data_IF_889179650078
#
_entry.id   IF_889179650078
#
_cell.length_a   1.000
_cell.length_b   1.000
_cell.length_c   1.000
_cell.angle_alpha   90.00
_cell.angle_beta   90.00
_cell.angle_gamma   90.00
#
_symmetry.space_group_name_H-M   'P 1'
#
loop_
_entity.id
_entity.type
_entity.pdbx_description
1 polymer ?
2 non-polymer ?
3 water ?
#
# COMPACT_ATOMS: atom_id res chain seq x y z
N UNK A 1 -22.12 -5.84 11.28
CA UNK A 1 -23.07 -4.75 11.72
C UNK A 1 -22.50 -3.95 12.88
N UNK A 2 -23.36 -3.28 13.63
CA UNK A 2 -22.88 -2.44 14.74
C UNK A 2 -22.66 -3.21 16.02
N UNK A 3 -23.28 -4.40 16.13
CA UNK A 3 -23.14 -5.18 17.36
C UNK A 3 -22.70 -6.59 17.02
N UNK A 4 -21.82 -7.14 17.86
CA UNK A 4 -21.23 -8.47 17.66
C UNK A 4 -20.72 -8.56 16.23
N UNK A 5 -19.69 -7.76 15.93
CA UNK A 5 -19.16 -7.77 14.57
C UNK A 5 -17.67 -8.16 14.47
N UNK A 6 -17.37 -9.04 13.52
CA UNK A 6 -16.00 -9.51 13.23
C UNK A 6 -15.45 -8.68 12.08
N UNK A 7 -16.17 -7.63 11.70
CA UNK A 7 -15.70 -6.77 10.59
C UNK A 7 -15.09 -5.48 11.12
N UNK A 8 -13.89 -5.17 10.67
CA UNK A 8 -13.23 -3.97 11.14
C UNK A 8 -12.95 -3.05 9.98
N UNK A 9 -13.24 -1.76 10.16
CA UNK A 9 -12.95 -0.83 9.08
C UNK A 9 -11.68 -0.04 9.41
N UNK A 10 -10.65 -0.18 8.57
CA UNK A 10 -9.38 0.56 8.77
C UNK A 10 -9.53 2.00 8.23
N UNK A 11 -10.29 2.14 7.15
CA UNK A 11 -10.56 3.41 6.49
C UNK A 11 -11.72 3.17 5.54
N UNK A 12 -12.34 4.24 5.04
CA UNK A 12 -13.47 4.02 4.12
C UNK A 12 -13.02 3.19 2.92
N UNK A 13 -13.79 2.17 2.60
CA UNK A 13 -13.42 1.28 1.51
C UNK A 13 -12.32 0.26 1.85
N UNK A 14 -11.92 0.14 3.12
CA UNK A 14 -10.90 -0.86 3.47
C UNK A 14 -11.38 -1.57 4.73
N UNK A 15 -11.88 -2.77 4.58
CA UNK A 15 -12.41 -3.51 5.74
C UNK A 15 -11.90 -4.94 5.75
N UNK A 16 -11.84 -5.55 6.93
CA UNK A 16 -11.45 -6.96 7.05
C UNK A 16 -12.54 -7.67 7.84
N UNK A 17 -12.98 -8.83 7.33
CA UNK A 17 -13.95 -9.67 8.06
C UNK A 17 -13.13 -10.86 8.58
N UNK A 18 -13.10 -11.06 9.90
CA UNK A 18 -12.32 -12.17 10.46
C UNK A 18 -13.24 -13.39 10.61
N UNK A 19 -12.76 -14.54 10.16
CA UNK A 19 -13.54 -15.79 10.25
C UNK A 19 -12.59 -16.83 10.82
N UNK A 20 -12.09 -16.55 12.02
CA UNK A 20 -11.14 -17.46 12.62
C UNK A 20 -9.82 -17.33 11.88
N UNK A 21 -9.28 -18.44 11.43
CA UNK A 21 -8.01 -18.41 10.68
C UNK A 21 -8.15 -17.64 9.38
N UNK A 22 -9.32 -17.78 8.75
CA UNK A 22 -9.57 -17.16 7.47
C UNK A 22 -10.04 -15.74 7.62
N UNK A 23 -9.59 -14.89 6.71
CA UNK A 23 -10.04 -13.52 6.75
C UNK A 23 -10.28 -13.04 5.33
N UNK A 24 -11.16 -12.08 5.20
CA UNK A 24 -11.53 -11.51 3.90
C UNK A 24 -11.30 -10.03 3.97
N UNK A 25 -10.49 -9.51 3.04
CA UNK A 25 -10.19 -8.08 3.01
C UNK A 25 -10.93 -7.49 1.83
N UNK A 26 -11.77 -6.47 2.04
CA UNK A 26 -12.50 -5.80 0.93
C UNK A 26 -11.81 -4.45 0.75
N UNK A 27 -11.29 -4.21 -0.45
CA UNK A 27 -10.58 -2.97 -0.71
C UNK A 27 -11.24 -2.29 -1.89
N UNK A 28 -11.72 -1.08 -1.68
CA UNK A 28 -12.39 -0.33 -2.76
C UNK A 28 -11.34 0.53 -3.45
N UNK A 29 -10.97 0.19 -4.69
CA UNK A 29 -9.96 0.93 -5.40
C UNK A 29 -10.36 2.38 -5.70
N UNK A 30 -11.65 2.72 -5.59
CA UNK A 30 -12.05 4.12 -5.80
C UNK A 30 -11.84 4.93 -4.54
N UNK A 31 -11.51 4.28 -3.41
CA UNK A 31 -11.36 5.04 -2.15
C UNK A 31 -10.05 4.84 -1.42
N UNK A 32 -9.45 3.67 -1.59
CA UNK A 32 -8.19 3.36 -0.93
C UNK A 32 -7.05 3.91 -1.79
N UNK A 33 -6.07 4.60 -1.17
CA UNK A 33 -4.93 5.16 -1.93
C UNK A 33 -4.32 4.12 -2.88
N UNK A 34 -4.00 4.53 -4.11
CA UNK A 34 -3.44 3.58 -5.05
C UNK A 34 -2.14 2.94 -4.53
N UNK A 35 -1.33 3.73 -3.83
CA UNK A 35 -0.08 3.20 -3.28
C UNK A 35 -0.32 1.99 -2.37
N UNK A 36 -1.37 2.06 -1.55
CA UNK A 36 -1.70 0.96 -0.63
C UNK A 36 -2.06 -0.28 -1.41
N UNK A 37 -2.93 -0.12 -2.41
CA UNK A 37 -3.31 -1.27 -3.23
C UNK A 37 -2.08 -1.91 -3.91
N UNK A 38 -1.21 -1.08 -4.48
CA UNK A 38 -0.04 -1.62 -5.16
C UNK A 38 0.91 -2.36 -4.24
N UNK A 39 1.10 -1.85 -3.01
CA UNK A 39 1.98 -2.51 -2.02
C UNK A 39 1.43 -3.90 -1.68
N UNK A 40 0.11 -3.98 -1.51
CA UNK A 40 -0.50 -5.25 -1.19
C UNK A 40 -0.42 -6.21 -2.36
N UNK A 41 -0.68 -5.71 -3.57
CA UNK A 41 -0.61 -6.57 -4.75
C UNK A 41 0.84 -7.06 -4.98
N UNK A 42 1.81 -6.25 -4.55
CA UNK A 42 3.24 -6.59 -4.64
C UNK A 42 3.59 -7.71 -3.67
N UNK A 43 3.02 -7.65 -2.48
CA UNK A 43 3.25 -8.66 -1.47
C UNK A 43 2.66 -9.99 -1.98
N UNK A 44 1.45 -9.95 -2.55
CA UNK A 44 0.80 -11.15 -3.07
C UNK A 44 1.59 -11.76 -4.24
N UNK A 45 2.10 -10.90 -5.12
CA UNK A 45 2.91 -11.36 -6.26
C UNK A 45 4.15 -12.14 -5.78
N UNK A 46 4.74 -11.69 -4.69
CA UNK A 46 5.94 -12.32 -4.12
C UNK A 46 5.63 -13.72 -3.62
N UNK A 47 4.41 -13.88 -3.12
CA UNK A 47 3.96 -15.17 -2.62
C UNK A 47 3.91 -16.17 -3.75
N UNK A 48 3.60 -15.70 -4.96
CA UNK A 48 3.46 -16.59 -6.12
C UNK A 48 4.69 -17.39 -6.47
N UNK B 2 -19.87 -13.09 -15.82
CA UNK B 2 -18.48 -13.48 -15.46
C UNK B 2 -17.41 -12.70 -16.25
N UNK B 3 -17.80 -12.09 -17.36
CA UNK B 3 -16.87 -11.31 -18.16
C UNK B 3 -16.59 -9.99 -17.43
N UNK B 4 -17.33 -9.74 -16.36
CA UNK B 4 -17.14 -8.50 -15.64
C UNK B 4 -16.27 -8.63 -14.40
N UNK B 5 -15.31 -9.56 -14.40
CA UNK B 5 -14.47 -9.73 -13.22
C UNK B 5 -13.29 -10.65 -13.47
N UNK B 6 -12.37 -10.67 -12.52
CA UNK B 6 -11.18 -11.53 -12.60
C UNK B 6 -11.02 -12.28 -11.26
N UNK B 7 -10.57 -13.53 -11.35
CA UNK B 7 -10.35 -14.36 -10.15
C UNK B 7 -8.96 -14.96 -10.26
N UNK B 8 -8.17 -14.78 -9.21
CA UNK B 8 -6.80 -15.26 -9.26
C UNK B 8 -6.29 -15.83 -7.96
N UNK B 9 -5.54 -16.93 -8.08
CA UNK B 9 -4.94 -17.57 -6.93
C UNK B 9 -3.43 -17.37 -6.90
N UNK B 10 -2.95 -16.71 -5.84
CA UNK B 10 -1.51 -16.48 -5.67
C UNK B 10 -0.81 -17.68 -5.05
N UNK B 11 -1.51 -18.37 -4.16
CA UNK B 11 -0.98 -19.56 -3.49
C UNK B 11 -2.18 -20.18 -2.84
N UNK B 12 -2.07 -21.44 -2.38
CA UNK B 12 -3.25 -22.01 -1.76
C UNK B 12 -3.56 -21.11 -0.57
N UNK B 13 -4.84 -20.77 -0.41
CA UNK B 13 -5.22 -19.91 0.69
C UNK B 13 -5.08 -18.42 0.45
N UNK B 14 -4.64 -18.01 -0.73
CA UNK B 14 -4.55 -16.58 -1.00
C UNK B 14 -5.13 -16.36 -2.40
N UNK B 15 -6.37 -15.89 -2.45
CA UNK B 15 -7.03 -15.67 -3.74
C UNK B 15 -7.70 -14.32 -3.73
N UNK B 16 -7.84 -13.73 -4.91
CA UNK B 16 -8.47 -12.41 -5.03
C UNK B 16 -9.55 -12.43 -6.15
N UNK B 17 -10.58 -11.62 -5.94
CA UNK B 17 -11.65 -11.41 -6.92
C UNK B 17 -11.67 -9.92 -7.19
N UNK B 18 -11.62 -9.51 -8.46
CA UNK B 18 -11.71 -8.09 -8.81
C UNK B 18 -13.01 -7.90 -9.59
N UNK B 19 -13.80 -6.92 -9.20
CA UNK B 19 -15.09 -6.66 -9.89
C UNK B 19 -15.45 -5.21 -9.66
N UNK B 20 -15.58 -4.44 -10.74
CA UNK B 20 -15.87 -3.02 -10.58
C UNK B 20 -14.64 -2.42 -9.92
N UNK B 21 -14.84 -1.62 -8.88
CA UNK B 21 -13.68 -1.03 -8.21
C UNK B 21 -13.20 -1.89 -7.05
N UNK B 22 -13.95 -2.95 -6.78
CA UNK B 22 -13.69 -3.79 -5.63
C UNK B 22 -12.69 -4.89 -5.81
N UNK B 23 -11.81 -5.01 -4.81
CA UNK B 23 -10.80 -6.06 -4.76
C UNK B 23 -11.13 -6.83 -3.50
N UNK B 24 -11.43 -8.13 -3.64
CA UNK B 24 -11.79 -8.95 -2.45
C UNK B 24 -10.71 -10.00 -2.31
N UNK B 25 -9.97 -9.90 -1.22
CA UNK B 25 -8.86 -10.80 -0.96
C UNK B 25 -9.21 -11.80 0.13
N UNK B 26 -9.09 -13.09 -0.20
CA UNK B 26 -9.38 -14.11 0.80
C UNK B 26 -8.05 -14.69 1.23
N UNK B 27 -7.77 -14.64 2.54
CA UNK B 27 -6.50 -15.12 3.09
C UNK B 27 -6.72 -16.16 4.18
N UNK B 28 -6.14 -17.34 4.00
CA UNK B 28 -6.29 -18.40 5.01
C UNK B 28 -4.97 -18.36 5.76
N UNK B 29 -5.02 -17.82 6.97
CA UNK B 29 -3.80 -17.67 7.72
C UNK B 29 -3.16 -18.95 8.20
N UNK B 30 -3.86 -20.07 8.04
CA UNK B 30 -3.25 -21.35 8.44
C UNK B 30 -2.42 -21.89 7.27
N UNK B 31 -2.54 -21.24 6.11
CA UNK B 31 -1.81 -21.68 4.90
C UNK B 31 -0.88 -20.62 4.29
N UNK B 32 -1.14 -19.35 4.55
CA UNK B 32 -0.33 -18.25 4.02
C UNK B 32 0.76 -17.88 5.03
N UNK B 33 2.00 -17.68 4.56
CA UNK B 33 3.10 -17.31 5.47
C UNK B 33 2.78 -16.13 6.38
N UNK B 34 3.24 -16.22 7.62
CA UNK B 34 3.04 -15.18 8.59
C UNK B 34 3.59 -13.83 8.12
N UNK B 35 4.79 -13.84 7.54
CA UNK B 35 5.44 -12.62 7.06
C UNK B 35 4.52 -11.86 6.10
N UNK B 36 3.92 -12.60 5.17
CA UNK B 36 3.00 -12.01 4.21
C UNK B 36 1.81 -11.33 4.90
N UNK B 37 1.17 -12.04 5.81
CA UNK B 37 0.01 -11.50 6.53
C UNK B 37 0.40 -10.24 7.33
N UNK B 38 1.56 -10.29 7.96
CA UNK B 38 2.06 -9.17 8.77
C UNK B 38 2.35 -7.91 7.93
N UNK B 39 2.90 -8.09 6.73
CA UNK B 39 3.20 -6.93 5.88
C UNK B 39 1.89 -6.29 5.43
N UNK B 40 0.88 -7.11 5.15
CA UNK B 40 -0.41 -6.56 4.75
C UNK B 40 -1.09 -5.83 5.90
N UNK B 41 -1.03 -6.40 7.10
CA UNK B 41 -1.63 -5.76 8.28
C UNK B 41 -0.93 -4.44 8.56
N UNK B 42 0.37 -4.39 8.34
CA UNK B 42 1.12 -3.15 8.58
C UNK B 42 0.61 -2.05 7.64
N UNK B 43 0.33 -2.42 6.39
CA UNK B 43 -0.17 -1.45 5.45
C UNK B 43 -1.56 -0.93 5.85
N UNK B 44 -2.43 -1.84 6.29
CA UNK B 44 -3.78 -1.44 6.70
C UNK B 44 -3.78 -0.52 7.93
N UNK B 45 -2.89 -0.80 8.88
CA UNK B 45 -2.83 0.02 10.09
C UNK B 45 -2.35 1.44 9.80
N UNK B 46 -1.37 1.60 8.92
CA UNK B 46 -0.90 2.94 8.61
C UNK B 46 -2.01 3.73 7.94
N UNK B 47 -2.95 3.02 7.33
CA UNK B 47 -4.10 3.63 6.68
C UNK B 47 -5.05 4.21 7.74
N UNK B 48 -5.14 3.54 8.89
CA UNK B 48 -6.00 3.98 9.98
C UNK B 48 -5.65 5.36 10.54
N UNK C 5 23.00 7.70 -16.42
CA UNK C 5 22.22 8.94 -16.15
C UNK C 5 20.74 8.60 -16.30
N UNK C 6 19.92 9.19 -15.45
CA UNK C 6 18.49 8.90 -15.52
C UNK C 6 17.79 10.16 -15.00
N UNK C 7 16.72 10.61 -15.64
CA UNK C 7 16.03 11.79 -15.11
C UNK C 7 14.56 11.51 -14.92
N UNK C 8 13.96 12.17 -13.94
CA UNK C 8 12.54 11.98 -13.68
C UNK C 8 11.91 13.25 -13.15
N UNK C 9 10.68 13.53 -13.57
CA UNK C 9 9.96 14.69 -13.04
C UNK C 9 8.73 14.15 -12.30
N UNK C 10 8.70 14.36 -10.98
CA UNK C 10 7.56 13.92 -10.19
C UNK C 10 6.36 14.81 -10.51
N UNK C 11 6.61 16.12 -10.53
CA UNK C 11 5.58 17.16 -10.80
C UNK C 11 6.32 18.39 -11.25
N UNK C 12 5.61 19.40 -11.79
CA UNK C 12 6.34 20.61 -12.22
C UNK C 12 7.13 21.15 -11.01
N UNK C 13 8.39 21.51 -11.18
CA UNK C 13 9.12 22.01 -10.01
C UNK C 13 9.63 20.94 -9.04
N UNK C 14 9.56 19.67 -9.43
CA UNK C 14 10.11 18.62 -8.57
C UNK C 14 10.72 17.58 -9.49
N UNK C 15 12.03 17.71 -9.71
CA UNK C 15 12.74 16.85 -10.64
C UNK C 15 13.98 16.25 -10.01
N UNK C 16 14.46 15.16 -10.57
CA UNK C 16 15.64 14.52 -10.05
C UNK C 16 16.48 14.00 -11.19
N UNK C 17 17.79 14.02 -10.96
CA UNK C 17 18.80 13.47 -11.86
C UNK C 17 19.56 12.42 -11.03
N UNK C 18 19.65 11.20 -11.56
CA UNK C 18 20.40 10.13 -10.92
C UNK C 18 21.60 9.86 -11.83
N UNK C 19 22.76 9.62 -11.23
CA UNK C 19 23.96 9.31 -12.02
C UNK C 19 24.91 8.57 -11.09
N UNK C 20 25.02 7.26 -11.27
CA UNK C 20 25.90 6.50 -10.40
C UNK C 20 25.34 6.58 -8.99
N UNK C 21 26.17 6.97 -8.04
CA UNK C 21 25.69 7.05 -6.67
C UNK C 21 25.11 8.41 -6.35
N UNK C 22 25.18 9.33 -7.29
CA UNK C 22 24.70 10.68 -7.03
C UNK C 22 23.24 10.92 -7.38
N UNK C 23 22.58 11.75 -6.59
CA UNK C 23 21.20 12.11 -6.85
C UNK C 23 21.14 13.62 -6.70
N UNK C 24 20.57 14.31 -7.67
CA UNK C 24 20.43 15.74 -7.55
C UNK C 24 18.95 16.05 -7.68
N UNK C 25 18.38 16.63 -6.63
CA UNK C 25 16.97 16.94 -6.61
C UNK C 25 16.74 18.46 -6.70
N UNK C 26 15.86 18.89 -7.58
CA UNK C 26 15.53 20.31 -7.72
C UNK C 26 14.08 20.49 -7.32
N UNK C 27 13.81 21.32 -6.31
CA UNK C 27 12.46 21.57 -5.82
C UNK C 27 12.12 23.06 -5.84
N UNK C 28 10.91 23.37 -6.29
CA UNK C 28 10.44 24.75 -6.38
C UNK C 28 9.41 24.92 -5.29
N UNK C 29 9.77 25.74 -4.30
CA UNK C 29 8.93 25.99 -3.13
C UNK C 29 7.57 26.61 -3.40
N UNK C 30 7.40 27.21 -4.58
CA UNK C 30 6.13 27.84 -4.90
C UNK C 30 5.17 26.80 -5.51
N UNK C 31 5.68 25.60 -5.76
CA UNK C 31 4.89 24.52 -6.41
C UNK C 31 4.76 23.25 -5.57
N UNK C 32 5.76 23.01 -4.75
CA UNK C 32 5.75 21.85 -3.88
C UNK C 32 5.17 22.30 -2.54
N UNK C 33 4.24 21.52 -1.98
CA UNK C 33 3.66 21.91 -0.69
C UNK C 33 4.71 22.05 0.42
N UNK C 34 4.53 23.06 1.26
CA UNK C 34 5.43 23.32 2.38
C UNK C 34 5.67 22.07 3.23
N UNK C 35 4.60 21.32 3.52
CA UNK C 35 4.74 20.11 4.34
C UNK C 35 5.76 19.11 3.75
N UNK C 36 5.76 18.99 2.42
CA UNK C 36 6.67 18.10 1.72
C UNK C 36 8.12 18.55 1.95
N UNK C 37 8.36 19.84 1.77
CA UNK C 37 9.71 20.37 1.97
C UNK C 37 10.15 20.19 3.39
N UNK C 38 9.26 20.46 4.34
CA UNK C 38 9.60 20.31 5.75
C UNK C 38 9.93 18.86 6.09
N UNK C 39 9.17 17.89 5.58
CA UNK C 39 9.48 16.50 5.89
C UNK C 39 10.86 16.07 5.37
N UNK C 40 11.18 16.50 4.16
CA UNK C 40 12.47 16.16 3.60
C UNK C 40 13.59 16.82 4.44
N UNK C 41 13.39 18.08 4.82
CA UNK C 41 14.37 18.78 5.64
C UNK C 41 14.57 18.10 6.98
N UNK C 42 13.49 17.57 7.55
CA UNK C 42 13.63 16.89 8.83
C UNK C 42 14.43 15.60 8.65
N UNK C 43 14.19 14.87 7.56
CA UNK C 43 14.96 13.64 7.30
C UNK C 43 16.45 13.96 7.14
N UNK C 44 16.74 15.05 6.44
CA UNK C 44 18.13 15.44 6.22
C UNK C 44 18.87 15.87 7.50
N UNK C 45 18.19 16.62 8.37
CA UNK C 45 18.76 17.09 9.63
C UNK C 45 19.22 15.90 10.46
N UNK C 46 18.49 14.79 10.38
CA UNK C 46 18.91 13.60 11.13
C UNK C 46 20.33 13.13 10.78
N UNK C 47 20.79 13.45 9.57
CA UNK C 47 22.13 13.04 9.14
C UNK C 47 23.24 13.88 9.85
N UNK C 48 22.86 14.98 10.49
CA UNK C 48 23.82 15.85 11.17
C UNK C 48 24.39 15.22 12.43
N UNK C 49 23.70 14.21 12.92
CA UNK C 49 24.10 13.50 14.13
C UNK C 49 24.23 12.02 13.82
N UNK C 50 25.33 11.62 13.19
CA UNK C 50 25.46 10.19 12.88
C UNK C 50 25.68 9.29 14.10
N UNK C 51 25.23 8.04 13.97
CA UNK C 51 25.36 7.01 15.00
C UNK C 51 26.73 6.34 14.84
X LIG D 1 -2.46 -10.85 11.40
X LIG D 1 -1.52 -10.17 11.82
X LIG D 1 -2.57 -12.02 11.75
X LIG D 1 -3.49 -10.23 10.48
#
# INVERSE_FOLDING_TARGET
>A
GSHMSSRHQFAPGATVLYKGDKMVLNLDRSRVPTECIEKIEAILKELEKPAP
>B
GSHMSSRHQFAPGATVLYKGDKMVLNLDRSRVPTECIEKIEAILKELEKPAP
>C
GSHMSSRHQFAPGATVLYKGDKMVLNLDRSRVPTECIEKIEAILKELEKPAP
>D hetero
1 ACT C O OXT CH3
#
